data_IF_448152735978
#
_entry.id   IF_448152735978
#
_cell.length_a   1.000
_cell.length_b   1.000
_cell.length_c   1.000
_cell.angle_alpha   90.00
_cell.angle_beta   90.00
_cell.angle_gamma   90.00
#
_symmetry.space_group_name_H-M   'P 1'
#
loop_
_entity.id
_entity.type
_entity.pdbx_description
1 polymer ?
#
# COMPACT_ATOMS: atom_id res chain seq x y z
N UNK A 1 1.73 10.41 72.73
CA UNK A 1 2.59 10.01 71.96
C UNK A 1 1.49 9.12 70.67
N UNK A 2 0.96 9.53 69.75
CA UNK A 2 0.39 9.41 69.17
C UNK A 2 0.90 8.59 67.84
N UNK A 3 1.08 7.19 67.38
CA UNK A 3 2.03 6.68 66.22
C UNK A 3 1.57 7.08 65.13
N UNK A 4 2.19 7.62 64.06
CA UNK A 4 2.06 8.15 63.38
C UNK A 4 1.94 6.72 62.17
N UNK A 5 0.69 6.69 61.85
CA UNK A 5 0.51 5.61 60.72
C UNK A 5 1.10 5.91 59.49
N UNK A 6 1.96 4.70 58.99
CA UNK A 6 2.36 4.76 57.75
C UNK A 6 1.63 4.36 57.14
N UNK A 7 0.99 5.06 55.99
CA UNK A 7 0.42 4.27 54.79
C UNK A 7 1.39 3.75 53.48
N UNK A 8 1.57 2.28 53.14
CA UNK A 8 2.03 2.14 52.04
C UNK A 8 1.17 2.34 50.88
N UNK A 9 1.81 3.25 49.67
CA UNK A 9 0.84 2.82 48.68
C UNK A 9 1.45 2.36 47.89
N UNK A 10 1.15 1.04 47.07
CA UNK A 10 1.06 0.25 46.45
C UNK A 10 0.64 0.37 45.09
N UNK A 11 1.78 0.52 44.26
CA UNK A 11 1.01 1.01 42.69
C UNK A 11 1.67 -0.09 41.59
N UNK A 12 0.88 -0.36 40.61
CA UNK A 12 1.01 -1.50 39.67
C UNK A 12 0.27 -0.38 38.11
N UNK A 13 1.12 -0.72 37.62
CA UNK A 13 1.32 0.10 36.13
C UNK A 13 1.28 -1.01 34.72
N UNK A 14 0.09 -0.92 34.37
CA UNK A 14 -0.65 -2.10 32.95
C UNK A 14 -0.35 -0.88 32.00
N UNK A 15 0.32 -1.47 30.58
CA UNK A 15 0.40 -0.91 29.77
C UNK A 15 -0.27 -2.06 28.68
N UNK A 16 -1.31 -1.43 27.85
CA UNK A 16 -1.54 -1.91 26.71
C UNK A 16 -1.55 -1.16 25.19
N UNK A 17 -1.39 -2.18 24.81
CA UNK A 17 -1.11 -1.41 23.36
C UNK A 17 -1.54 -2.21 21.56
N UNK A 18 -2.78 -1.21 21.48
CA UNK A 18 -3.33 -1.86 20.49
C UNK A 18 -3.23 -0.86 19.04
N UNK A 19 -3.12 -1.71 17.35
CA UNK A 19 -3.19 -1.18 16.58
C UNK A 19 -3.80 -1.75 15.55
N UNK A 20 -4.59 -0.72 14.83
CA UNK A 20 -5.12 -1.11 13.88
C UNK A 20 -4.76 -0.14 12.80
N UNK A 21 -4.29 -1.01 11.59
CA UNK A 21 -4.04 -0.65 10.32
C UNK A 21 -5.57 -0.88 8.84
N UNK A 22 -5.02 -0.12 8.36
CA UNK A 22 -6.05 -0.07 6.97
C UNK A 22 -5.11 0.42 5.52
N UNK A 23 -5.39 0.08 4.53
CA UNK A 23 -4.33 0.12 3.59
C UNK A 23 -5.51 1.05 3.06
N UNK A 24 -4.76 2.09 2.50
CA UNK A 24 -5.55 3.58 2.21
C UNK A 24 -4.99 3.91 0.70
N UNK A 25 -4.93 2.17 -0.18
CA UNK A 25 -4.31 2.76 -1.71
C UNK A 25 -5.46 3.36 -2.68
N UNK A 26 -5.02 3.66 -3.64
CA UNK A 26 -5.99 4.17 -4.96
C UNK A 26 -5.61 3.25 -5.13
N UNK A 27 -7.35 2.28 -5.76
CA UNK A 27 -7.31 1.27 -7.24
C UNK A 27 -7.03 1.76 -8.31
N UNK A 28 -6.62 3.24 -8.56
CA UNK A 28 -6.80 3.22 -9.92
C UNK A 28 -5.54 3.84 -10.44
N UNK A 29 -4.70 3.49 -11.18
CA UNK A 29 -3.34 3.89 -12.14
C UNK A 29 -3.40 4.72 -13.34
N UNK A 30 -2.78 5.54 -13.76
CA UNK A 30 -3.09 5.61 -15.39
C UNK A 30 -1.45 5.54 -15.71
N UNK A 31 -1.25 5.40 -16.80
CA UNK A 31 -0.01 5.65 -17.74
C UNK A 31 0.00 5.85 -19.20
N UNK A 32 1.51 5.61 -19.43
CA UNK A 32 1.50 5.84 -21.33
C UNK A 32 2.04 4.39 -21.74
N UNK A 33 1.66 3.47 -22.93
CA UNK A 33 2.43 2.14 -22.93
C UNK A 33 3.28 2.00 -24.64
N UNK A 34 3.87 1.93 -24.72
CA UNK A 34 4.98 1.93 -25.82
C UNK A 34 5.11 0.21 -26.39
N UNK A 35 4.45 -0.12 -27.70
CA UNK A 35 4.17 -1.36 -28.17
C UNK A 35 5.19 -1.29 -29.48
N UNK A 36 6.07 -2.57 -29.26
CA UNK A 36 6.96 -2.65 -31.09
C UNK A 36 6.93 -3.93 -31.12
N UNK A 37 6.57 -4.14 -32.59
CA UNK A 37 6.49 -5.45 -32.88
C UNK A 37 8.13 -6.20 -33.29
N UNK A 38 8.59 -7.09 -32.93
CA UNK A 38 9.49 -7.98 -33.05
C UNK A 38 9.62 -8.48 -34.31
N UNK A 39 8.51 -9.78 -34.25
CA UNK A 39 8.45 -10.60 -35.11
C UNK A 39 6.73 -11.08 -35.42
N UNK A 40 6.08 -11.87 -36.38
CA UNK A 40 5.23 -12.01 -36.60
C UNK A 40 4.52 -12.70 -35.10
N UNK A 41 3.24 -11.94 -34.39
CA UNK A 41 2.84 -12.25 -33.46
C UNK A 41 3.28 -12.04 -32.00
N UNK A 42 4.34 -11.37 -32.09
CA UNK A 42 5.44 -11.42 -31.09
C UNK A 42 5.71 -9.77 -30.78
N UNK A 43 5.42 -9.01 -29.60
CA UNK A 43 5.29 -7.64 -29.48
C UNK A 43 6.11 -7.46 -28.46
N UNK A 44 7.10 -6.46 -28.10
CA UNK A 44 7.95 -5.73 -27.13
C UNK A 44 6.46 -4.76 -26.54
N UNK A 45 6.49 -4.90 -25.26
CA UNK A 45 5.92 -3.62 -24.98
C UNK A 45 6.30 -2.84 -23.67
N UNK A 46 6.59 -1.63 -23.45
CA UNK A 46 7.23 -1.17 -21.98
C UNK A 46 5.97 -0.06 -22.14
N UNK A 47 5.67 0.26 -20.49
CA UNK A 47 4.77 0.86 -20.30
C UNK A 47 5.04 1.96 -18.64
N UNK A 48 4.80 3.02 -18.81
CA UNK A 48 5.02 3.43 -17.57
C UNK A 48 3.80 3.65 -16.69
N UNK A 49 3.77 3.41 -15.59
CA UNK A 49 2.67 3.43 -14.64
C UNK A 49 2.18 4.42 -13.66
N UNK A 50 1.70 5.34 -13.29
CA UNK A 50 1.07 5.91 -11.67
C UNK A 50 0.63 5.73 -11.04
N UNK A 51 0.86 5.48 -10.18
CA UNK A 51 -0.10 5.13 -9.17
C UNK A 51 0.20 5.53 -7.82
N UNK A 52 -0.81 5.61 -6.80
CA UNK A 52 -1.03 6.17 -5.41
C UNK A 52 -0.87 4.82 -4.46
N UNK A 53 -0.21 4.74 -3.66
CA UNK A 53 -0.74 3.67 -2.70
C UNK A 53 -0.77 4.76 -1.09
N UNK A 54 -1.25 4.14 -0.29
CA UNK A 54 -0.95 4.56 1.17
C UNK A 54 -1.70 3.69 2.27
N UNK A 55 -1.22 3.88 3.51
CA UNK A 55 -1.88 2.99 4.95
C UNK A 55 -2.16 4.43 5.59
N UNK A 56 -3.45 3.76 6.95
CA UNK A 56 -3.22 4.15 7.47
C UNK A 56 -3.57 3.17 8.32
N UNK A 57 -2.88 4.22 9.33
CA UNK A 57 -2.18 3.66 11.73
C UNK A 57 -3.51 4.16 11.99
N UNK A 58 -3.75 3.36 13.05
CA UNK A 58 -4.17 4.08 14.52
C UNK A 58 -3.39 3.14 15.50
N UNK A 59 -2.66 4.14 16.35
CA UNK A 59 -2.29 3.19 17.51
C UNK A 59 -2.43 4.15 18.62
N UNK A 60 -3.43 2.85 19.85
CA UNK A 60 -3.82 3.81 20.51
C UNK A 60 -3.30 3.04 22.09
N UNK A 61 -2.50 3.92 22.87
CA UNK A 61 -1.75 3.44 24.16
C UNK A 61 -2.33 3.85 24.90
N UNK A 62 -3.19 2.55 26.15
CA UNK A 62 -3.89 2.85 27.25
C UNK A 62 -2.94 2.57 28.48
N UNK A 63 -2.31 3.13 29.32
CA UNK A 63 -1.76 2.83 30.42
C UNK A 63 -2.90 3.08 31.57
N UNK A 64 -3.09 1.93 32.73
CA UNK A 64 -3.67 1.86 33.55
C UNK A 64 -3.09 1.49 34.65
N UNK A 65 -2.62 2.77 35.67
CA UNK A 65 -2.18 2.88 37.01
C UNK A 65 -3.52 2.49 38.31
N UNK A 66 -2.62 1.24 39.01
CA UNK A 66 -3.93 1.40 39.90
C UNK A 66 -2.98 1.57 41.46
N UNK A 67 -3.80 2.14 42.08
CA UNK A 67 -2.99 2.89 43.46
C UNK A 67 -4.06 1.80 44.45
N UNK A 68 -3.35 1.07 45.12
CA UNK A 68 -3.99 0.81 46.79
C UNK A 68 -3.82 1.50 47.70
N UNK A 69 -4.57 2.49 48.31
CA UNK A 69 -4.98 3.13 49.87
C UNK A 69 -5.90 2.54 50.31
N UNK A 70 -5.24 1.77 51.83
CA UNK A 70 -6.03 1.65 53.24
C UNK A 70 -7.14 0.84 52.76
N UNK A 71 -6.63 -0.35 51.55
CA UNK A 71 -6.83 -1.92 51.07
C UNK A 71 -8.29 -1.39 49.95
N UNK A 72 -8.40 0.06 49.78
CA UNK A 72 -9.30 0.26 48.09
C UNK A 72 -8.42 0.40 46.99
N UNK A 73 -8.63 0.12 46.14
CA UNK A 73 -7.81 0.06 44.55
C UNK A 73 -8.72 1.42 43.75
N UNK A 74 -7.95 2.20 43.52
CA UNK A 74 -7.96 3.58 42.33
C UNK A 74 -7.69 3.08 40.87
N UNK A 75 -8.18 2.22 40.25
CA UNK A 75 -7.74 2.17 38.77
C UNK A 75 -7.82 3.82 38.22
N UNK A 76 -7.02 4.37 37.48
CA UNK A 76 -6.89 5.46 36.89
C UNK A 76 -5.99 4.90 35.65
N UNK A 77 -6.64 5.39 34.21
CA UNK A 77 -6.67 5.01 32.88
C UNK A 77 -6.56 6.21 32.47
N UNK A 78 -5.23 6.09 31.12
CA UNK A 78 -4.77 7.37 30.47
C UNK A 78 -4.84 6.58 28.84
N UNK A 79 -5.56 7.39 28.04
CA UNK A 79 -5.24 6.75 26.94
C UNK A 79 -5.10 7.67 26.02
N UNK A 80 -3.93 7.66 24.83
CA UNK A 80 -3.27 8.40 23.92
C UNK A 80 -3.40 7.84 22.73
N UNK A 81 -3.85 8.16 21.73
CA UNK A 81 -4.72 7.82 20.42
C UNK A 81 -3.90 8.14 19.30
N UNK A 82 -2.76 8.03 18.60
CA UNK A 82 -1.83 7.88 17.45
C UNK A 82 -2.64 8.04 16.22
N UNK A 83 -2.79 8.57 15.04
CA UNK A 83 -3.34 8.64 13.83
C UNK A 83 -2.36 8.67 12.82
N UNK A 84 -1.89 7.93 11.95
CA UNK A 84 -0.73 8.15 10.81
C UNK A 84 -1.24 7.86 9.37
N UNK A 85 -0.90 8.45 8.60
CA UNK A 85 -1.44 8.64 7.25
C UNK A 85 -0.32 8.53 6.90
N UNK A 86 0.33 7.94 6.24
CA UNK A 86 1.35 7.70 4.48
C UNK A 86 0.87 7.06 3.48
N UNK A 87 1.17 8.28 2.55
CA UNK A 87 0.84 7.89 1.28
C UNK A 87 2.66 7.95 0.15
N UNK A 88 1.80 7.65 -0.76
CA UNK A 88 3.60 7.30 -1.83
C UNK A 88 2.75 7.19 -3.33
N UNK A 89 4.07 8.05 -4.11
CA UNK A 89 3.72 7.60 -5.16
C UNK A 89 4.43 6.38 -5.91
N UNK A 90 3.73 5.72 -7.09
CA UNK A 90 4.61 4.67 -7.34
C UNK A 90 4.58 4.79 -9.14
N UNK A 91 6.20 4.67 -9.21
CA UNK A 91 6.00 4.49 -11.00
C UNK A 91 6.62 3.24 -11.28
N UNK A 92 5.83 2.55 -12.14
CA UNK A 92 5.77 1.30 -12.14
C UNK A 92 6.18 0.78 -14.06
N UNK A 93 7.32 0.81 -13.97
CA UNK A 93 7.68 0.21 -15.63
C UNK A 93 7.94 -1.12 -15.63
N UNK A 94 7.00 -1.95 -16.30
CA UNK A 94 6.87 -2.84 -17.25
C UNK A 94 7.20 -3.16 -18.03
N UNK A 95 8.15 -4.11 -18.42
CA UNK A 95 9.12 -4.70 -19.53
C UNK A 95 8.45 -5.75 -19.59
N UNK A 96 7.33 -6.14 -21.04
CA UNK A 96 6.98 -7.03 -21.25
C UNK A 96 6.95 -7.66 -22.70
N UNK A 97 6.86 -8.82 -22.60
CA UNK A 97 7.15 -9.63 -24.17
C UNK A 97 5.60 -10.25 -24.50
N UNK A 98 4.67 -9.69 -25.08
CA UNK A 98 3.53 -10.26 -25.53
C UNK A 98 3.21 -11.18 -26.95
N UNK A 99 2.52 -11.95 -26.95
CA UNK A 99 2.31 -13.01 -27.69
C UNK A 99 0.55 -12.71 -28.45
N UNK A 100 0.42 -12.58 -29.56
CA UNK A 100 -1.05 -12.15 -29.71
C UNK A 100 -1.64 -13.90 -31.05
N UNK A 101 -2.22 -14.07 -30.31
CA UNK A 101 -2.80 -15.30 -31.14
C UNK A 101 -3.14 -15.11 -32.12
N UNK A 102 -3.70 -16.05 -33.58
CA UNK A 102 -4.14 -16.20 -34.75
C UNK A 102 -5.10 -15.72 -34.82
N UNK A 103 -5.63 -14.26 -35.03
CA UNK A 103 -7.41 -13.86 -35.29
C UNK A 103 -7.22 -14.63 -36.75
N UNK A 104 -8.78 -14.79 -36.85
CA UNK A 104 -9.38 -15.48 -37.79
C UNK A 104 -10.06 -14.20 -39.58
N UNK A 105 -9.94 -12.94 -38.88
CA UNK A 105 -10.73 -12.08 -39.16
C UNK A 105 -9.55 -10.68 -39.44
N UNK A 106 -9.47 -10.10 -40.50
CA UNK A 106 -8.44 -8.60 -40.23
C UNK A 106 -8.74 -7.58 -39.02
N UNK A 107 -10.23 -7.69 -38.29
CA UNK A 107 -10.85 -6.64 -37.30
C UNK A 107 -11.59 -7.28 -36.54
N UNK A 108 -11.42 -8.46 -36.41
CA UNK A 108 -11.60 -9.56 -35.32
C UNK A 108 -10.49 -9.77 -33.90
N UNK A 109 -11.46 -9.76 -32.65
CA UNK A 109 -10.75 -9.45 -31.60
C UNK A 109 -9.99 -10.79 -31.42
N UNK A 110 -8.73 -10.26 -30.82
CA UNK A 110 -7.09 -10.94 -30.66
C UNK A 110 -7.46 -11.23 -29.55
N UNK A 111 -6.61 -12.22 -28.79
CA UNK A 111 -6.20 -12.61 -27.80
C UNK A 111 -4.85 -12.90 -27.49
N UNK A 112 -4.30 -12.43 -26.04
CA UNK A 112 -2.75 -12.33 -26.56
C UNK A 112 -2.78 -12.79 -25.15
N UNK A 113 -0.86 -13.59 -24.76
CA UNK A 113 -0.60 -13.19 -23.48
C UNK A 113 0.78 -12.69 -23.43
N UNK A 114 1.19 -13.16 -22.27
CA UNK A 114 2.33 -11.36 -21.68
C UNK A 114 2.93 -12.17 -21.02
N UNK A 115 4.27 -11.61 -20.89
CA UNK A 115 5.30 -12.12 -19.52
C UNK A 115 6.24 -11.59 -19.56
N UNK A 116 6.85 -11.28 -18.34
CA UNK A 116 8.36 -10.24 -18.47
C UNK A 116 8.23 -9.44 -16.97
N UNK A 117 9.55 -8.87 -17.13
CA UNK A 117 9.81 -8.18 -15.77
C UNK A 117 8.89 -6.38 -15.38
N UNK A 118 8.95 -6.45 -14.48
CA UNK A 118 8.65 -5.05 -13.94
C UNK A 118 9.78 -4.31 -12.68
N UNK A 119 9.80 -2.94 -13.19
CA UNK A 119 10.45 -2.00 -12.06
C UNK A 119 9.20 -1.24 -11.09
N UNK A 120 9.73 -1.52 -10.00
CA UNK A 120 9.08 -0.43 -9.13
C UNK A 120 10.08 0.91 -8.59
N UNK A 121 9.70 2.29 -8.61
CA UNK A 121 9.84 2.87 -8.07
C UNK A 121 9.16 3.80 -7.04
N UNK A 122 9.73 4.12 -5.79
CA UNK A 122 8.77 4.55 -4.88
C UNK A 122 9.03 6.16 -4.64
N UNK A 123 8.01 7.12 -4.92
CA UNK A 123 8.60 8.60 -4.84
C UNK A 123 7.66 9.13 -4.10
N UNK A 124 8.16 10.51 -3.47
CA UNK A 124 7.44 11.31 -2.62
C UNK A 124 6.10 10.45 -1.91
N UNK A 125 7.24 10.42 -1.12
CA UNK A 125 6.68 9.76 0.67
C UNK A 125 6.23 10.60 1.25
N UNK A 126 5.06 10.78 2.02
CA UNK A 126 4.35 11.74 3.04
C UNK A 126 4.03 10.92 4.00
N UNK A 127 4.35 10.99 5.61
CA UNK A 127 3.43 11.00 6.56
C UNK A 127 3.50 11.94 7.72
N UNK A 128 1.84 12.10 7.41
CA UNK A 128 1.08 12.51 8.66
C UNK A 128 0.97 12.30 9.90
N UNK A 129 1.33 12.93 10.94
CA UNK A 129 1.02 12.31 12.29
C UNK A 129 0.18 12.91 13.17
N UNK A 130 -1.13 12.59 13.60
CA UNK A 130 -2.13 13.40 14.14
C UNK A 130 -1.88 12.62 15.71
N UNK A 131 -1.93 13.44 17.22
CA UNK A 131 -1.86 12.72 18.31
C UNK A 131 -2.57 13.45 18.96
N UNK A 132 -3.74 12.61 19.67
CA UNK A 132 -4.78 12.91 20.91
C UNK A 132 -4.02 12.62 22.19
N UNK A 133 -3.82 13.27 23.04
CA UNK A 133 -3.18 13.20 24.32
C UNK A 133 -4.57 12.83 25.10
N UNK A 134 -4.27 12.30 26.44
CA UNK A 134 -5.37 12.11 27.07
C UNK A 134 -6.19 13.10 27.86
N UNK A 135 -5.64 14.31 27.84
CA UNK A 135 -6.33 15.48 28.31
C UNK A 135 -7.50 15.85 27.09
N UNK A 136 -7.40 15.21 26.53
CA UNK A 136 -8.00 15.38 24.70
C UNK A 136 -7.54 17.03 23.99
N UNK A 137 -6.33 17.12 23.70
CA UNK A 137 -5.21 18.23 23.02
C UNK A 137 -4.71 17.18 22.21
N UNK A 138 -5.07 17.78 20.64
CA UNK A 138 -4.96 17.18 19.71
C UNK A 138 -3.32 17.83 19.48
N UNK A 139 -2.60 17.45 18.98
CA UNK A 139 -1.25 18.09 18.47
C UNK A 139 -1.49 17.06 17.14
N UNK A 140 -1.25 18.05 15.80
CA UNK A 140 -1.82 18.18 14.55
C UNK A 140 -0.10 18.09 13.37
N UNK A 141 -0.50 17.28 12.58
CA UNK A 141 0.39 17.48 11.38
C UNK A 141 2.02 17.73 12.04
N UNK A 142 2.54 16.55 12.30
CA UNK A 142 4.11 16.14 12.64
C UNK A 142 4.21 15.60 11.08
N UNK A 143 5.18 16.11 10.41
CA UNK A 143 5.39 15.84 8.92
C UNK A 143 6.85 15.02 8.77
N UNK A 144 6.66 14.01 9.20
CA UNK A 144 8.08 12.64 9.25
C UNK A 144 8.10 12.40 7.82
N UNK A 145 9.18 12.22 7.02
CA UNK A 145 8.93 11.65 5.73
C UNK A 145 9.77 9.95 6.38
N UNK A 146 8.30 9.34 6.24
CA UNK A 146 8.46 7.49 5.91
C UNK A 146 9.65 6.77 5.41
N UNK A 147 10.68 6.24 5.72
CA UNK A 147 11.68 5.88 5.39
C UNK A 147 11.07 4.67 4.39
N UNK A 148 10.71 4.35 3.38
CA UNK A 148 10.67 3.21 2.99
C UNK A 148 11.69 1.89 3.13
N UNK A 149 11.52 0.50 3.26
CA UNK A 149 12.03 -0.36 3.60
C UNK A 149 13.45 -0.15 1.80
N UNK A 150 12.57 -0.36 1.06
CA UNK A 150 12.85 -0.20 -0.39
C UNK A 150 12.51 0.87 -1.42
N UNK A 151 13.23 1.47 -1.51
CA UNK A 151 12.91 2.66 -2.75
C UNK A 151 12.70 1.78 -3.88
N UNK A 152 13.25 0.82 -4.09
CA UNK A 152 12.67 0.22 -5.92
C UNK A 152 12.66 -0.99 -5.12
N UNK A 153 11.80 -1.96 -6.02
CA UNK A 153 11.34 -3.63 -6.25
C UNK A 153 11.45 -3.97 -7.61
N UNK A 154 11.82 -5.27 -7.69
CA UNK A 154 11.58 -5.48 -9.35
C UNK A 154 10.56 -6.50 -9.00
N UNK A 155 9.61 -7.13 -10.14
CA UNK A 155 8.61 -8.24 -9.87
C UNK A 155 8.88 -9.04 -11.36
N UNK A 156 7.74 -9.82 -11.50
CA UNK A 156 7.86 -10.89 -12.45
C UNK A 156 6.49 -10.64 -13.05
N UNK A 157 5.74 -10.68 -14.10
CA UNK A 157 4.80 -10.47 -14.31
C UNK A 157 4.59 -11.51 -15.46
N UNK A 158 3.04 -11.41 -15.39
CA UNK A 158 2.13 -12.48 -16.43
C UNK A 158 0.92 -11.99 -16.34
N UNK A 159 0.79 -11.91 -17.80
CA UNK A 159 -1.02 -11.12 -18.21
C UNK A 159 -1.38 -12.16 -19.13
N UNK A 160 -2.64 -11.78 -19.94
CA UNK A 160 -3.44 -12.04 -20.79
C UNK A 160 -5.13 -11.39 -21.12
N UNK A 161 -5.09 -10.61 -22.38
CA UNK A 161 -5.84 -9.86 -22.42
C UNK A 161 -6.36 -10.19 -24.18
N UNK A 162 -7.43 -9.04 -24.38
CA UNK A 162 -8.50 -9.80 -25.82
C UNK A 162 -7.79 -8.09 -26.25
N UNK A 163 -7.27 -7.77 -27.50
CA UNK A 163 -7.48 -7.01 -28.49
C UNK A 163 -8.72 -6.52 -29.54
N UNK A 164 -9.30 -5.80 -29.07
CA UNK A 164 -10.30 -5.28 -29.89
C UNK A 164 -10.49 -4.29 -30.76
N UNK A 165 -10.70 -4.52 -32.37
CA UNK A 165 -10.69 -3.20 -33.11
C UNK A 165 -11.63 -2.59 -33.85
N UNK A 166 -11.59 -1.26 -33.39
CA UNK A 166 -12.78 -0.34 -33.67
C UNK A 166 -12.96 -0.08 -35.22
N UNK A 167 -13.80 0.42 -35.70
CA UNK A 167 -13.96 0.56 -37.15
C UNK A 167 -13.21 2.24 -37.39
N UNK A 168 -12.90 2.95 -36.11
CA UNK A 168 -12.53 3.85 -36.65
C UNK A 168 -10.53 3.57 -36.56
N UNK A 169 -10.68 2.31 -35.93
CA UNK A 169 -8.67 1.67 -36.04
C UNK A 169 -8.64 2.14 -34.71
N UNK A 170 -9.22 1.89 -33.73
CA UNK A 170 -8.49 2.24 -32.32
C UNK A 170 -9.03 1.11 -32.19
N UNK A 171 -7.83 0.42 -31.24
CA UNK A 171 -7.52 -0.49 -30.53
C UNK A 171 -8.08 -0.56 -28.75
N UNK A 172 -8.78 -0.99 -28.44
CA UNK A 172 -9.52 -1.56 -26.87
C UNK A 172 -9.07 -2.66 -26.58
N UNK A 173 -7.77 -2.43 -25.24
CA UNK A 173 -7.48 -3.44 -24.80
C UNK A 173 -7.47 -3.72 -23.14
N UNK A 174 -8.78 -4.52 -23.07
CA UNK A 174 -8.84 -5.22 -21.83
C UNK A 174 -7.76 -6.35 -21.32
N UNK A 175 -6.88 -5.84 -20.10
CA UNK A 175 -6.35 -7.20 -19.85
C UNK A 175 -5.84 -6.88 -18.59
N UNK A 176 -5.69 -8.32 -18.14
CA UNK A 176 -5.63 -8.93 -16.55
C UNK A 176 -4.01 -8.98 -16.52
N UNK A 177 -3.26 -8.46 -15.47
CA UNK A 177 -2.06 -8.86 -14.97
C UNK A 177 -1.97 -9.43 -13.65
N UNK A 178 -1.52 -10.54 -13.27
CA UNK A 178 -0.47 -10.76 -12.21
C UNK A 178 0.76 -10.59 -11.96
N UNK A 179 1.19 -10.06 -10.74
CA UNK A 179 2.52 -9.63 -10.96
C UNK A 179 3.16 -10.00 -9.35
N UNK A 180 4.30 -10.89 -8.73
CA UNK A 180 4.54 -11.14 -8.04
C UNK A 180 6.22 -10.39 -7.93
N UNK A 181 5.58 -9.41 -6.58
CA UNK A 181 6.98 -8.72 -6.36
C UNK A 181 8.24 -9.37 -5.07
N UNK A 182 9.34 -8.64 -5.59
CA UNK A 182 10.70 -9.41 -4.86
C UNK A 182 10.51 -8.67 -3.67
N UNK A 183 10.88 -7.73 -3.44
CA UNK A 183 11.21 -6.92 -2.34
C UNK A 183 9.61 -6.17 -1.81
N UNK A 184 9.69 -5.91 -0.67
CA UNK A 184 8.17 -5.00 -0.02
C UNK A 184 8.79 -3.47 -0.68
N UNK A 185 7.77 -2.51 -0.29
CA UNK A 185 8.31 -1.24 -0.12
C UNK A 185 8.07 -0.56 1.57
N UNK A 186 7.14 -1.22 1.95
CA UNK A 186 6.56 -0.71 3.17
C UNK A 186 6.64 -1.98 3.91
N UNK A 187 7.61 -2.23 4.71
CA UNK A 187 7.48 -3.76 6.12
C UNK A 187 8.10 -2.95 7.33
N UNK A 188 7.07 -2.79 8.31
CA UNK A 188 6.43 -2.81 9.72
C UNK A 188 6.19 -3.77 10.42
N UNK A 189 6.47 -3.25 12.02
CA UNK A 189 5.83 -4.53 12.75
C UNK A 189 4.33 -4.78 12.80
N UNK A 190 3.93 -3.57 11.74
CA UNK A 190 2.28 -3.87 11.60
C UNK A 190 1.74 -3.44 10.59
N UNK A 191 2.14 -3.07 9.36
CA UNK A 191 2.50 -3.17 7.68
C UNK A 191 3.25 -3.87 6.98
N UNK A 192 2.57 -4.70 6.55
CA UNK A 192 3.70 -5.13 5.27
C UNK A 192 2.63 -5.30 3.54
N UNK A 193 3.19 -4.20 2.40
CA UNK A 193 3.11 -4.48 1.01
C UNK A 193 2.95 -6.09 0.85
N UNK A 194 1.68 -6.27 0.28
CA UNK A 194 1.84 -7.63 -0.29
C UNK A 194 2.53 -7.85 -1.70
N UNK A 195 3.46 -8.58 -1.94
CA UNK A 195 4.16 -9.27 -2.87
C UNK A 195 3.15 -9.17 -4.05
N UNK A 196 2.03 -9.66 -3.47
CA UNK A 196 0.79 -10.28 -5.03
C UNK A 196 0.29 -9.21 -5.41
N UNK A 197 0.42 -8.68 -6.66
CA UNK A 197 -0.60 -7.90 -7.00
C UNK A 197 -1.10 -8.31 -8.59
N UNK A 198 -2.71 -8.28 -8.26
CA UNK A 198 -3.62 -8.63 -9.49
C UNK A 198 -4.06 -6.97 -9.83
N UNK A 199 -4.29 -6.95 -11.47
CA UNK A 199 -4.41 -5.81 -11.99
C UNK A 199 -5.88 -5.49 -13.11
N UNK A 200 -6.88 -5.35 -13.10
CA UNK A 200 -7.13 -5.46 -14.58
C UNK A 200 -7.22 -3.66 -14.91
N UNK A 201 -6.70 -3.82 -16.16
CA UNK A 201 -6.46 -2.17 -16.67
C UNK A 201 -7.00 -2.31 -18.34
N UNK A 202 -7.20 -1.27 -18.96
CA UNK A 202 -7.70 -0.99 -20.42
C UNK A 202 -6.81 0.08 -21.22
N UNK A 203 -6.16 -0.50 -21.79
CA UNK A 203 -5.69 0.31 -22.63
C UNK A 203 -6.12 0.65 -24.14
N UNK A 204 -5.62 2.26 -24.85
CA UNK A 204 -6.33 2.27 -26.05
C UNK A 204 -5.06 2.69 -26.59
N UNK A 205 -5.64 2.24 -27.77
CA UNK A 205 -3.60 2.42 -29.07
C UNK A 205 -4.39 2.55 -30.16
N UNK A 206 -3.76 3.69 -30.81
CA UNK A 206 -3.54 4.11 -32.36
C UNK A 206 -2.90 3.69 -33.46
#
# INVERSE_FOLDING_TARGET
MIPGRSSTVDTSTELSTEYQTTGASSRIGYGLTVQARIVNHIYFDVSGLLRRIGYQETTTISTTTTAILNGSTYPSTTTTVTHEDTRARLIDIPFLVRYYGTGKRPNSARWFLEAGGTWRLSNDIRTSIDTTDASGVNTCCTFTPAIPKNRSSIGIVVGAGIQLVDEFGIHVVPEFRYTRWRNPIFENLTTNTSDNQLEADISLTF
#
